data_IF_716313132219
#
_entry.id   IF_716313132219
#
_cell.length_a   1.000
_cell.length_b   1.000
_cell.length_c   1.000
_cell.angle_alpha   90.00
_cell.angle_beta   90.00
_cell.angle_gamma   90.00
#
_symmetry.space_group_name_H-M   'P 1'
#
loop_
_entity.id
_entity.type
_entity.pdbx_description
1 polymer ?
#
# COMPACT_ATOMS: atom_id res chain seq x y z
N UNK A 1 -2.66 -26.69 8.86
CA UNK A 1 -0.75 -26.16 7.96
C UNK A 1 -1.09 -25.39 6.79
N UNK A 2 -0.92 -24.07 6.98
CA UNK A 2 -0.25 -23.35 6.21
C UNK A 2 1.19 -24.04 5.01
N UNK A 3 0.82 -24.58 4.39
CA UNK A 3 1.77 -24.82 3.23
C UNK A 3 2.94 -23.73 2.87
N UNK A 4 3.43 -23.17 3.68
CA UNK A 4 4.03 -22.48 3.25
C UNK A 4 5.37 -23.23 1.97
N UNK A 5 5.13 -22.68 0.53
CA UNK A 5 6.02 -23.24 -0.86
C UNK A 5 7.64 -23.37 0.07
N UNK A 6 8.74 -24.11 -0.23
CA UNK A 6 9.97 -23.19 -0.31
C UNK A 6 10.31 -22.20 -0.94
N UNK A 7 11.11 -21.70 -0.36
CA UNK A 7 11.56 -20.40 -0.43
C UNK A 7 12.59 -20.50 -1.97
N UNK A 8 12.09 -19.74 -2.79
CA UNK A 8 12.24 -19.61 -4.22
C UNK A 8 13.19 -18.78 -3.96
N UNK A 9 14.71 -19.04 -4.68
CA UNK A 9 15.47 -18.28 -4.87
C UNK A 9 15.47 -16.43 -4.65
N UNK A 10 14.44 -16.56 -5.94
CA UNK A 10 14.09 -14.89 -5.67
C UNK A 10 13.73 -14.31 -4.56
N UNK A 11 12.63 -15.15 -3.48
CA UNK A 11 12.59 -14.06 -2.17
C UNK A 11 13.68 -13.87 -1.54
N UNK A 12 14.76 -14.67 -1.01
CA UNK A 12 16.08 -14.60 -0.84
C UNK A 12 16.70 -13.08 -1.30
N UNK A 13 16.85 -12.91 -2.90
CA UNK A 13 17.21 -12.33 -3.31
C UNK A 13 16.42 -11.06 -3.20
N UNK A 14 15.29 -10.92 -3.37
CA UNK A 14 14.91 -9.54 -2.53
C UNK A 14 14.27 -9.31 -1.47
N UNK A 15 14.72 -10.09 -0.01
CA UNK A 15 14.68 -10.04 0.95
C UNK A 15 16.06 -9.13 1.12
N UNK A 16 17.45 -9.62 0.58
CA UNK A 16 18.75 -8.92 0.58
C UNK A 16 18.47 -7.72 0.17
N UNK A 17 17.63 -7.52 -1.11
CA UNK A 17 17.64 -6.14 -2.00
C UNK A 17 16.36 -5.19 -0.98
N UNK A 18 15.87 -5.29 -0.30
CA UNK A 18 15.43 -5.03 0.98
C UNK A 18 16.08 -3.92 2.18
N UNK A 19 16.56 -5.27 2.51
CA UNK A 19 17.85 -5.17 3.57
C UNK A 19 18.91 -4.04 2.82
N UNK A 20 19.03 -3.96 1.72
CA UNK A 20 19.92 -2.99 1.08
C UNK A 20 19.40 -1.80 0.92
N UNK A 21 18.32 -1.40 0.64
CA UNK A 21 17.53 -0.57 0.52
C UNK A 21 17.20 0.79 1.47
N UNK A 22 17.14 -0.31 3.19
CA UNK A 22 16.82 0.02 4.57
C UNK A 22 18.42 0.63 4.34
N UNK A 23 19.75 -0.13 4.43
CA UNK A 23 20.66 0.65 4.24
C UNK A 23 21.08 1.66 3.93
N UNK A 24 20.66 2.03 2.96
CA UNK A 24 20.49 3.36 2.48
C UNK A 24 19.65 4.12 2.71
N UNK A 25 18.62 4.22 3.59
CA UNK A 25 17.92 5.06 4.01
C UNK A 25 16.60 5.22 3.38
N UNK A 26 16.23 4.11 2.38
CA UNK A 26 14.92 4.08 1.68
C UNK A 26 14.08 2.81 2.50
N UNK A 27 12.92 3.34 2.87
CA UNK A 27 12.13 2.01 3.10
C UNK A 27 11.17 1.36 2.56
N UNK A 28 11.19 0.46 2.16
CA UNK A 28 10.39 -0.58 1.76
C UNK A 28 9.01 -1.34 2.27
N UNK A 29 7.92 -0.85 1.93
CA UNK A 29 6.93 -1.09 2.26
C UNK A 29 5.83 -2.17 1.42
N UNK A 30 5.61 -2.92 2.12
CA UNK A 30 4.81 -4.32 1.28
C UNK A 30 3.50 -4.22 1.31
N UNK A 31 2.85 -4.84 0.82
CA UNK A 31 1.14 -4.83 1.00
C UNK A 31 1.43 -6.27 1.65
N UNK A 32 0.02 -5.97 2.59
CA UNK A 32 -0.75 -7.11 3.32
C UNK A 32 -2.53 -6.45 3.31
N UNK A 33 -3.31 -7.66 3.69
CA UNK A 33 -4.67 -7.23 3.46
C UNK A 33 -5.24 -8.21 4.75
N UNK A 34 -6.49 -7.66 5.13
CA UNK A 34 -6.93 -8.38 6.52
C UNK A 34 -8.04 -9.70 4.98
N UNK A 35 -7.49 -10.61 5.21
CA UNK A 35 -8.36 -11.96 4.66
C UNK A 35 -9.06 -12.52 5.89
N UNK A 36 -10.69 -13.15 4.96
CA UNK A 36 -11.28 -13.87 5.73
C UNK A 36 -11.97 -15.46 5.11
N UNK A 37 -11.29 -16.38 6.24
CA UNK A 37 -11.25 -17.78 6.12
C UNK A 37 -12.28 -18.40 6.85
N UNK A 38 -13.27 -18.75 6.22
CA UNK A 38 -14.34 -18.97 7.27
C UNK A 38 -14.15 -20.27 8.17
N UNK A 39 -13.14 -21.36 7.65
CA UNK A 39 -12.76 -22.87 7.95
C UNK A 39 -11.57 -22.08 9.37
N UNK A 40 -11.82 -20.89 9.31
CA UNK A 40 -10.32 -20.86 10.14
C UNK A 40 -10.72 -20.21 11.77
N UNK A 41 -9.99 -20.12 12.69
CA UNK A 41 -10.25 -20.02 13.61
C UNK A 41 -8.62 -19.42 14.61
N UNK A 42 -8.96 -17.93 14.47
CA UNK A 42 -10.37 -16.77 13.89
C UNK A 42 -10.41 -16.90 12.96
N UNK A 43 -11.58 -16.87 12.19
CA UNK A 43 -11.90 -16.46 10.83
C UNK A 43 -11.25 -15.44 10.27
N UNK A 44 -10.61 -14.43 10.60
CA UNK A 44 -9.99 -13.08 9.95
C UNK A 44 -8.12 -13.41 10.28
N UNK A 45 -7.43 -13.13 9.41
CA UNK A 45 -5.68 -12.90 9.68
C UNK A 45 -5.89 -11.62 8.66
N UNK A 46 -4.53 -11.68 9.09
CA UNK A 46 -3.78 -10.79 8.40
C UNK A 46 -2.69 -11.77 6.89
N UNK A 47 -2.80 -11.35 5.86
CA UNK A 47 -2.45 -11.82 4.83
C UNK A 47 -1.05 -11.53 4.34
N UNK A 48 0.26 -11.90 5.20
CA UNK A 48 1.48 -10.90 4.95
C UNK A 48 2.16 -11.38 3.62
N UNK A 49 3.24 -10.74 3.27
CA UNK A 49 3.98 -11.67 2.35
C UNK A 49 4.63 -12.93 3.26
N UNK A 50 5.87 -13.95 2.15
CA UNK A 50 6.56 -14.90 2.13
C UNK A 50 7.38 -14.56 3.30
N UNK A 51 7.47 -15.34 4.46
CA UNK A 51 8.27 -15.17 5.46
C UNK A 51 10.02 -14.67 5.58
N UNK A 52 9.89 -15.36 4.49
CA UNK A 52 11.37 -15.05 3.99
C UNK A 52 11.81 -13.56 3.41
N UNK A 53 10.25 -13.30 2.93
CA UNK A 53 10.50 -11.78 2.58
C UNK A 53 10.69 -10.82 4.08
N UNK A 54 9.63 -11.22 4.27
CA UNK A 54 9.72 -11.10 6.17
C UNK A 54 11.02 -10.41 7.10
N UNK A 55 11.63 -11.58 6.76
CA UNK A 55 13.09 -11.95 7.45
C UNK A 55 13.68 -10.61 7.61
N UNK A 56 13.43 -9.71 6.10
CA UNK A 56 13.96 -8.51 5.95
C UNK A 56 13.50 -7.50 6.42
N UNK A 57 13.09 -7.47 7.77
CA UNK A 57 11.92 -6.61 8.37
C UNK A 57 11.22 -5.32 7.38
N UNK A 58 10.31 -5.66 6.39
CA UNK A 58 9.82 -4.65 5.44
C UNK A 58 8.63 -3.74 6.54
N UNK A 59 8.38 -2.54 6.35
CA UNK A 59 6.86 -2.35 6.64
C UNK A 59 6.37 -2.38 5.91
N UNK A 60 4.59 -2.74 6.85
CA UNK A 60 3.73 -3.57 5.63
C UNK A 60 2.88 -2.50 6.09
N UNK A 61 1.77 -3.00 4.65
CA UNK A 61 -0.11 -1.89 4.94
C UNK A 61 -0.39 -2.50 4.13
N UNK A 62 -2.20 -2.22 5.01
CA UNK A 62 -2.95 -3.17 4.89
C UNK A 62 -3.69 -2.57 3.31
N UNK A 63 -3.71 -3.43 1.94
CA UNK A 63 -4.48 -2.55 0.99
C UNK A 63 -6.01 -3.09 0.93
N UNK A 64 -7.06 -2.84 1.58
CA UNK A 64 -8.20 -3.34 1.98
C UNK A 64 -8.55 -1.52 1.36
N UNK A 65 -9.67 -1.95 0.69
CA UNK A 65 -10.63 -1.00 -0.04
C UNK A 65 -12.21 -0.91 0.69
N UNK A 66 -12.33 0.41 0.27
CA UNK A 66 -14.15 0.31 0.60
C UNK A 66 -14.60 0.34 -1.25
N UNK A 67 -15.20 -0.13 -1.44
CA UNK A 67 -15.93 -0.03 -2.54
C UNK A 67 -17.30 0.48 -2.39
N UNK A 68 -17.82 1.97 -2.66
CA UNK A 68 -19.48 2.24 -2.81
C UNK A 68 -20.31 1.13 -3.77
N UNK A 69 -21.74 1.33 -3.97
CA UNK A 69 -22.30 0.29 -4.21
C UNK A 69 -22.51 0.74 -5.80
N UNK A 70 -21.89 1.45 -6.32
CA UNK A 70 -21.98 1.53 -7.52
C UNK A 70 -20.62 1.78 -7.91
N UNK A 71 -19.75 0.69 -7.22
CA UNK A 71 -18.38 0.51 -7.91
C UNK A 71 -17.26 1.83 -7.58
N UNK A 72 -17.67 2.67 -7.52
CA UNK A 72 -16.73 3.65 -7.23
C UNK A 72 -15.85 3.48 -5.54
N UNK A 73 -14.95 3.91 -5.49
CA UNK A 73 -13.43 4.44 -4.94
C UNK A 73 -13.69 5.71 -3.74
N UNK A 74 -14.52 5.82 -3.33
CA UNK A 74 -14.50 7.44 -2.87
C UNK A 74 -13.94 7.45 -1.50
N UNK A 75 -13.66 6.31 -0.53
CA UNK A 75 -13.38 6.58 0.81
C UNK A 75 -11.80 5.20 0.64
N UNK A 76 -11.36 6.03 1.57
CA UNK A 76 -10.09 4.84 2.36
C UNK A 76 -10.17 5.03 3.82
N UNK A 77 -9.31 3.73 4.12
CA UNK A 77 -9.52 3.72 5.61
C UNK A 77 -7.99 4.42 6.14
N UNK A 78 -7.83 4.62 7.43
CA UNK A 78 -6.56 5.22 7.91
C UNK A 78 -6.23 3.88 8.40
N UNK A 79 -6.62 3.06 9.11
CA UNK A 79 -6.65 2.01 9.70
C UNK A 79 -7.67 0.93 9.53
N UNK A 80 -7.73 -0.23 10.28
CA UNK A 80 -8.68 -1.62 10.52
C UNK A 80 -7.74 -2.19 11.24
N UNK A 81 -8.46 -2.76 12.67
CA UNK A 81 -8.90 -3.52 13.76
C UNK A 81 -9.09 -5.10 13.07
N UNK A 82 -8.59 -6.38 13.80
CA UNK A 82 -9.04 -7.45 13.16
C UNK A 82 -10.40 -7.26 14.44
N UNK A 83 -11.18 -8.46 14.17
CA UNK A 83 -12.63 -8.29 14.28
C UNK A 83 -12.62 -9.25 15.91
N UNK A 84 -11.36 -9.93 15.73
CA UNK A 84 -11.43 -10.89 17.03
C UNK A 84 -10.01 -10.24 17.79
N UNK A 85 -9.43 -8.79 17.52
CA UNK A 85 -8.79 -7.62 17.97
C UNK A 85 -8.86 -6.37 18.25
N UNK A 86 -9.71 -6.01 18.36
CA UNK A 86 -10.41 -4.40 18.11
C UNK A 86 -9.67 -3.37 18.50
N UNK A 87 -8.25 -3.94 19.72
CA UNK A 87 -7.51 -3.42 20.60
C UNK A 87 -6.32 -3.43 19.74
N UNK A 88 -5.66 -3.61 18.48
CA UNK A 88 -4.73 -4.11 17.48
C UNK A 88 -5.42 -3.24 16.43
N UNK A 89 -4.56 -2.13 15.93
CA UNK A 89 -5.03 -1.02 14.99
C UNK A 89 -3.88 -1.44 13.60
N UNK A 90 -4.15 -1.69 12.53
CA UNK A 90 -3.26 -2.05 11.32
C UNK A 90 -3.59 -0.79 10.50
N UNK A 91 -2.29 -0.43 10.39
CA UNK A 91 -2.06 0.91 9.15
C UNK A 91 -2.72 0.72 7.83
N UNK A 92 -2.93 1.46 7.17
CA UNK A 92 -3.41 1.05 5.21
C UNK A 92 -1.75 1.02 4.67
N UNK A 93 -1.67 1.14 3.67
CA UNK A 93 -0.47 1.19 3.38
C UNK A 93 -0.59 2.43 2.94
N UNK A 94 -1.47 3.69 2.50
CA UNK A 94 -1.09 4.90 2.48
C UNK A 94 -0.40 5.50 4.12
N UNK A 95 -1.66 5.10 5.05
CA UNK A 95 -1.03 5.65 6.25
C UNK A 95 0.25 5.09 6.34
N UNK A 96 0.71 4.20 6.35
CA UNK A 96 2.30 3.54 6.19
C UNK A 96 3.17 4.41 5.87
N UNK A 97 3.03 4.53 4.37
CA UNK A 97 3.67 5.32 3.75
C UNK A 97 3.96 6.81 3.86
N UNK A 98 2.70 7.19 4.83
CA UNK A 98 2.61 8.74 5.64
C UNK A 98 3.65 8.25 6.68
N UNK A 99 3.62 7.38 7.41
CA UNK A 99 4.36 7.31 8.79
C UNK A 99 6.06 6.91 8.57
N UNK A 100 6.52 6.61 7.23
CA UNK A 100 7.81 6.62 6.85
C UNK A 100 8.04 7.76 6.30
N UNK A 101 7.19 8.69 5.88
CA UNK A 101 8.01 9.80 4.77
C UNK A 101 8.18 10.85 5.89
N UNK A 102 7.36 11.04 7.08
CA UNK A 102 7.42 11.76 8.07
C UNK A 102 8.16 11.01 9.45
N UNK A 103 8.75 10.04 8.97
CA UNK A 103 9.77 9.49 10.35
C UNK A 103 9.16 9.10 11.19
N UNK A 104 7.56 9.14 11.64
CA UNK A 104 7.66 8.91 13.08
C UNK A 104 7.80 8.05 13.56
N UNK A 105 7.44 8.00 15.00
CA UNK A 105 7.98 6.78 16.04
C UNK A 105 6.80 5.31 15.90
N UNK A 106 7.39 4.99 16.00
CA UNK A 106 6.54 3.28 16.13
C UNK A 106 5.15 3.00 16.87
N UNK A 107 5.77 4.00 18.52
CA UNK A 107 4.66 3.82 19.66
C UNK A 107 3.92 5.17 19.57
N UNK A 108 3.53 5.40 17.85
CA UNK A 108 3.00 6.96 18.26
C UNK A 108 1.55 6.59 18.36
N UNK A 109 0.33 7.33 19.05
CA UNK A 109 -0.66 6.89 19.25
C UNK A 109 -1.54 7.74 18.36
N UNK A 110 -2.64 6.90 17.94
CA UNK A 110 -3.65 7.52 16.88
C UNK A 110 -4.91 8.04 17.65
N UNK A 111 -5.47 8.93 17.87
CA UNK A 111 -6.31 9.31 18.18
C UNK A 111 -7.34 9.96 17.81
N UNK A 112 -8.72 9.55 18.20
CA UNK A 112 -9.96 9.84 17.33
C UNK A 112 -11.01 10.54 17.87
N UNK A 113 -11.07 11.62 17.45
CA UNK A 113 -12.36 12.30 18.13
C UNK A 113 -13.60 12.03 17.13
N UNK A 114 -14.51 11.09 18.09
CA UNK A 114 -15.87 10.83 17.04
C UNK A 114 -16.73 12.02 16.89
N UNK A 115 -16.73 13.39 18.07
CA UNK A 115 -17.04 14.71 17.40
C UNK A 115 -16.77 15.23 16.89
N UNK A 116 -15.55 15.73 16.81
CA UNK A 116 -15.08 15.95 15.85
C UNK A 116 -14.60 15.37 14.51
N UNK A 117 -14.28 14.46 14.48
CA UNK A 117 -15.22 13.83 12.94
C UNK A 117 -13.11 14.36 12.34
N UNK A 118 -12.16 13.99 13.18
CA UNK A 118 -11.37 13.96 12.89
C UNK A 118 -10.29 12.57 13.69
N UNK A 119 -9.37 12.41 12.81
CA UNK A 119 -8.34 11.51 13.52
C UNK A 119 -6.79 12.31 13.58
N UNK A 120 -6.53 12.17 14.65
CA UNK A 120 -5.19 12.62 15.06
C UNK A 120 -4.12 11.65 15.01
N UNK A 121 -2.83 11.81 14.36
CA UNK A 121 -1.86 10.80 14.11
C UNK A 121 -0.46 11.74 13.86
N UNK A 122 0.30 11.61 15.17
CA UNK A 122 1.60 12.92 14.72
C UNK A 122 1.00 14.34 14.74
N UNK A 123 1.48 14.77 13.75
CA UNK A 123 1.64 16.29 13.09
C UNK A 123 0.24 15.81 12.77
N UNK A 124 0.04 15.69 12.25
CA UNK A 124 -1.14 14.66 10.91
C UNK A 124 -3.02 15.18 12.07
N UNK A 125 -4.02 15.61 11.45
CA UNK A 125 -4.94 16.02 11.86
C UNK A 125 -5.92 15.64 10.37
N UNK A 126 -6.76 14.45 10.44
CA UNK A 126 -6.93 13.81 9.27
C UNK A 126 -8.47 13.63 9.59
N UNK A 127 -9.33 14.67 8.56
CA UNK A 127 -10.90 14.69 8.90
C UNK A 127 -11.51 13.72 7.88
N UNK A 128 -12.39 12.72 9.26
CA UNK A 128 -12.83 11.73 8.74
C UNK A 128 -14.39 11.83 8.32
N UNK A 129 -14.87 10.98 7.60
CA UNK A 129 -16.47 11.20 6.86
C UNK A 129 -17.10 10.39 8.14
N UNK A 130 -18.32 10.89 8.12
CA UNK A 130 -18.91 10.03 9.55
C UNK A 130 -18.33 9.51 10.58
N UNK A 131 -18.84 8.59 11.10
CA UNK A 131 -18.28 7.75 12.77
C UNK A 131 -17.24 7.04 11.99
N UNK A 132 -16.09 7.05 11.24
CA UNK A 132 -15.92 5.75 10.57
C UNK A 132 -14.22 5.97 10.44
N UNK A 133 -13.50 5.49 10.68
CA UNK A 133 -11.63 5.74 10.50
C UNK A 133 -11.46 6.08 8.68
N UNK A 134 -12.58 6.46 7.99
CA UNK A 134 -12.24 6.76 6.85
C UNK A 134 -12.44 7.97 6.32
N UNK A 135 -11.40 8.72 5.00
CA UNK A 135 -11.46 9.84 4.32
C UNK A 135 -11.83 9.65 3.37
N UNK A 136 -12.37 10.82 2.86
CA UNK A 136 -12.61 11.08 1.58
C UNK A 136 -11.84 11.43 0.53
N UNK A 137 -11.19 10.54 -0.63
CA UNK A 137 -9.88 10.54 -1.37
C UNK A 137 -10.27 11.12 -2.21
N UNK A 138 -9.36 12.57 -2.38
CA UNK A 138 -9.18 13.92 -3.04
C UNK A 138 -8.23 13.54 -4.65
N UNK A 139 -9.25 13.43 -5.43
CA UNK A 139 -8.87 12.56 -6.80
C UNK A 139 -8.40 13.91 -7.66
N UNK A 140 -6.72 13.69 -7.85
CA UNK A 140 -5.74 14.99 -8.70
C UNK A 140 -6.92 15.12 -10.31
N UNK A 141 -7.54 14.25 -10.68
CA UNK A 141 -7.87 13.78 -11.87
C UNK A 141 -8.06 12.67 -12.08
N UNK A 142 -8.48 12.25 -14.21
CA UNK A 142 -9.22 11.20 -14.46
C UNK A 142 -7.85 10.52 -14.43
N UNK A 143 -7.86 8.85 -14.59
CA UNK A 143 -6.80 7.64 -14.77
C UNK A 143 -5.66 8.84 -16.10
N UNK A 144 -4.43 8.53 -15.51
CA UNK A 144 -3.27 8.57 -16.05
C UNK A 144 -3.58 7.36 -17.23
N UNK A 145 -3.32 8.18 -18.96
CA UNK A 145 -2.75 7.35 -19.76
C UNK A 145 -4.38 6.74 -20.24
N UNK A 146 -5.64 7.27 -20.00
CA UNK A 146 -6.85 7.38 -20.54
C UNK A 146 -6.90 8.36 -20.96
N UNK A 147 -7.41 7.88 -22.77
CA UNK A 147 -7.81 8.73 -23.98
C UNK A 147 -9.25 9.48 -23.72
N UNK A 148 -9.46 10.37 -23.80
CA UNK A 148 -10.49 10.98 -23.74
C UNK A 148 -11.57 10.81 -24.72
N UNK A 149 -12.24 10.46 -24.91
CA UNK A 149 -12.99 10.68 -26.19
C UNK A 149 -13.32 11.85 -26.56
N UNK A 150 -13.02 11.90 -27.96
CA UNK A 150 -13.17 13.27 -28.44
C UNK A 150 -11.91 14.23 -28.47
N UNK A 151 -10.50 13.78 -27.55
CA UNK A 151 -9.54 15.10 -27.51
C UNK A 151 -8.50 13.93 -27.86
N UNK A 152 -7.45 14.36 -28.65
CA UNK A 152 -6.66 13.25 -28.93
C UNK A 152 -5.20 14.17 -28.26
N UNK A 153 -5.49 13.95 -26.90
CA UNK A 153 -4.71 14.28 -25.63
C UNK A 153 -5.03 12.70 -24.48
N UNK A 154 -3.97 11.81 -24.04
CA UNK A 154 -4.32 11.25 -23.03
C UNK A 154 -3.84 12.56 -21.25
N UNK A 155 -5.07 12.15 -20.56
CA UNK A 155 -4.65 12.67 -19.30
C UNK A 155 -3.13 12.18 -19.01
N UNK A 156 -2.42 12.90 -18.23
CA UNK A 156 -1.25 12.16 -17.18
C UNK A 156 -1.36 13.36 -16.70
N UNK A 157 -2.97 13.04 -15.54
CA UNK A 157 -2.73 13.20 -13.58
C UNK A 157 -1.74 13.14 -12.95
N UNK A 158 -1.05 11.80 -13.45
CA UNK A 158 0.39 11.48 -12.46
C UNK A 158 1.32 11.10 -13.77
N UNK A 159 2.54 11.20 -13.39
CA UNK A 159 3.57 10.73 -14.68
C UNK A 159 3.84 9.48 -14.33
N UNK A 160 3.63 8.27 -15.85
CA UNK A 160 3.63 7.18 -15.75
C UNK A 160 5.76 6.81 -16.17
N UNK A 161 5.75 5.74 -15.48
CA UNK A 161 6.71 5.40 -15.92
C UNK A 161 7.15 3.87 -16.30
N UNK A 162 7.51 3.26 -17.42
CA UNK A 162 7.23 1.96 -17.47
C UNK A 162 8.17 0.88 -16.31
N UNK A 163 7.91 0.23 -16.01
CA UNK A 163 8.90 -0.71 -15.35
C UNK A 163 10.26 -1.16 -15.71
N UNK A 164 10.65 -0.96 -17.02
CA UNK A 164 11.66 -1.35 -17.91
C UNK A 164 12.45 0.07 -17.73
N UNK A 165 11.74 1.04 -17.72
CA UNK A 165 12.76 2.28 -17.10
C UNK A 165 13.60 2.49 -15.45
N UNK A 166 13.00 1.85 -14.77
CA UNK A 166 13.10 1.96 -13.23
C UNK A 166 14.40 0.31 -13.60
N UNK A 167 14.02 -0.71 -13.55
CA UNK A 167 15.06 -1.85 -14.38
C UNK A 167 16.07 -1.74 -15.13
N UNK A 168 15.72 -0.68 -16.04
CA UNK A 168 17.39 -0.23 -16.80
C UNK A 168 18.41 0.07 -16.21
N UNK A 169 18.78 -0.73 -15.46
CA UNK A 169 20.57 -0.64 -14.60
C UNK A 169 21.31 -0.75 -15.69
N UNK A 170 22.80 -0.55 -15.63
CA UNK A 170 23.75 -0.67 -16.44
C UNK A 170 24.04 -2.62 -16.95
N UNK A 171 23.35 -3.01 -16.41
CA UNK A 171 23.55 -4.79 -16.05
C UNK A 171 22.21 -5.70 -16.76
N UNK A 172 20.98 -4.39 -16.91
CA UNK A 172 19.74 -5.13 -17.65
C UNK A 172 19.67 -3.57 -18.80
N UNK A 173 20.31 -4.16 -19.76
CA UNK A 173 19.63 -3.23 -20.89
C UNK A 173 18.80 -3.77 -21.94
N UNK A 174 17.57 -3.58 -22.01
CA UNK A 174 16.59 -3.93 -22.90
C UNK A 174 17.02 -3.47 -24.35
N UNK A 175 17.12 -4.41 -25.24
CA UNK A 175 18.71 -4.51 -26.20
C UNK A 175 17.88 -4.07 -27.31
N UNK A 176 16.49 -3.42 -27.05
CA UNK A 176 15.39 -2.62 -28.85
C UNK A 176 14.98 -1.51 -27.86
N UNK A 177 15.36 -0.26 -27.55
CA UNK A 177 14.30 0.80 -27.16
C UNK A 177 13.44 0.93 -28.35
N UNK A 178 13.01 0.20 -29.53
CA UNK A 178 11.58 0.57 -30.44
C UNK A 178 10.80 -0.45 -29.64
N UNK A 179 10.99 -1.51 -28.74
CA UNK A 179 9.85 -2.26 -28.17
C UNK A 179 9.01 -1.68 -27.03
N UNK A 180 9.81 -0.09 -26.67
CA UNK A 180 8.99 0.66 -25.36
C UNK A 180 8.12 1.46 -25.84
N UNK A 181 7.26 1.57 -26.94
CA UNK A 181 6.56 2.61 -27.39
C UNK A 181 5.03 2.13 -27.62
N UNK A 182 4.84 0.84 -27.65
CA UNK A 182 3.79 0.03 -27.75
C UNK A 182 2.91 -0.31 -26.65
N UNK A 183 2.77 0.67 -25.30
CA UNK A 183 1.92 0.71 -24.21
C UNK A 183 0.87 2.02 -24.39
#
# INVERSE_FOLDING_TARGET
KIGFSPPIHGDLVFSDAIRNAKKKGTDVILASEIATEPTRVPPQYIAIPNPKIMDSNPATGLTNVIEDKDGFLRRYYTFLPLSHKQDELYLTIAMQAVHSYLNLPDDIILRGDVNEQNIEYGPLNIPTYGVTNTFLINYAGPPSGKIVPGENKSWNTFPRYPLSNILDVAEFKLTDPLEDTDW
#
